data_IF_669299907348
#
_entry.id   IF_669299907348
#
_cell.length_a   1.000
_cell.length_b   1.000
_cell.length_c   1.000
_cell.angle_alpha   90.00
_cell.angle_beta   90.00
_cell.angle_gamma   90.00
#
_symmetry.space_group_name_H-M   'P 1'
#
loop_
_entity.id
_entity.type
_entity.pdbx_description
1 polymer ?
#
# COMPACT_ATOMS: atom_id res chain seq x y z
N UNK A 1 -12.62 -5.41 -7.30
CA UNK A 1 -12.35 -5.67 -5.60
C UNK A 1 -11.26 -5.63 -5.35
N UNK A 2 -10.28 -6.06 -5.42
CA UNK A 2 -9.02 -6.20 -4.98
C UNK A 2 -8.28 -4.10 -5.20
N UNK A 3 -8.44 -4.20 -6.76
CA UNK A 3 -7.96 -2.89 -7.09
C UNK A 3 -8.58 -1.71 -6.86
N UNK A 4 -10.00 -1.72 -6.81
CA UNK A 4 -10.27 -0.67 -6.36
C UNK A 4 -9.99 -0.71 -4.34
N UNK A 5 -10.04 -1.54 -3.83
CA UNK A 5 -9.50 -1.33 -1.98
C UNK A 5 -8.09 -0.71 -2.41
N UNK A 6 -7.68 -1.40 -2.99
CA UNK A 6 -6.11 -0.47 -2.88
C UNK A 6 -5.74 1.09 -3.87
N UNK A 7 -6.54 1.27 -4.75
CA UNK A 7 -6.73 2.35 -5.01
C UNK A 7 -7.41 3.52 -3.70
N UNK A 8 -8.44 3.15 -3.07
CA UNK A 8 -9.25 3.56 -2.05
C UNK A 8 -8.58 4.03 -1.28
N UNK A 9 -7.63 2.90 -1.03
CA UNK A 9 -6.77 2.97 -0.06
C UNK A 9 -5.66 3.94 0.15
N UNK A 10 -5.06 4.04 -1.00
CA UNK A 10 -3.89 4.66 -1.18
C UNK A 10 -4.09 5.72 -1.27
N UNK A 11 -5.50 6.41 -2.01
CA UNK A 11 -5.94 7.84 -2.63
C UNK A 11 -6.53 8.41 -0.88
N UNK A 12 -7.01 7.50 0.16
CA UNK A 12 -7.15 8.15 1.26
C UNK A 12 -5.73 7.98 2.01
N UNK A 13 -4.86 7.65 2.23
CA UNK A 13 -3.67 7.55 2.68
C UNK A 13 -2.60 9.19 2.10
N UNK A 14 -2.59 9.15 0.95
CA UNK A 14 -2.25 10.56 0.65
C UNK A 14 -2.97 11.93 0.16
N UNK A 15 -4.22 11.63 0.22
CA UNK A 15 -5.40 12.74 0.01
C UNK A 15 -4.79 14.23 0.49
N UNK A 16 -3.77 14.23 1.19
CA UNK A 16 -3.19 15.68 1.70
C UNK A 16 -1.35 15.73 1.01
N UNK A 17 -1.29 14.69 0.67
CA UNK A 17 0.07 14.55 0.19
C UNK A 17 0.16 15.36 -1.74
N UNK A 18 0.78 16.31 -1.46
CA UNK A 18 1.28 16.87 -2.81
C UNK A 18 2.06 15.96 -4.08
N UNK A 19 2.69 15.34 -3.87
CA UNK A 19 3.67 14.33 -4.83
C UNK A 19 3.76 13.01 -4.21
N UNK A 20 2.95 12.23 -5.22
CA UNK A 20 3.45 10.63 -4.99
C UNK A 20 3.42 9.93 -6.64
N UNK A 21 3.62 9.39 -7.04
CA UNK A 21 3.65 8.01 -8.12
C UNK A 21 3.41 6.80 -8.03
N UNK A 22 2.65 6.08 -8.26
CA UNK A 22 2.97 4.39 -7.99
C UNK A 22 2.42 3.63 -9.74
N UNK A 23 3.05 2.32 -9.53
CA UNK A 23 2.23 1.70 -10.64
C UNK A 23 1.77 0.45 -10.04
N UNK A 24 0.89 0.13 -10.30
CA UNK A 24 -0.02 -1.16 -9.85
C UNK A 24 -0.59 -2.23 -10.44
N UNK A 25 0.11 -3.60 -10.51
CA UNK A 25 0.47 -4.81 -11.42
C UNK A 25 -0.62 -5.73 -10.17
N UNK A 26 -1.64 -6.51 -10.97
CA UNK A 26 -2.01 -7.77 -10.66
C UNK A 26 -1.90 -8.59 -10.77
N UNK A 27 -1.34 -9.74 -10.22
CA UNK A 27 -0.93 -10.91 -10.55
C UNK A 27 -2.02 -11.78 -9.08
N UNK A 28 -2.37 -12.92 -10.27
CA UNK A 28 -3.64 -13.93 -9.33
C UNK A 28 -4.43 -13.20 -8.26
N UNK A 29 -4.24 -13.29 -7.25
CA UNK A 29 -5.10 -12.79 -6.03
C UNK A 29 -4.30 -11.58 -5.34
N UNK A 30 -2.87 -11.52 -5.94
CA UNK A 30 -1.84 -10.25 -5.49
C UNK A 30 -2.08 -8.76 -5.85
N UNK A 31 -1.83 -7.95 -5.33
CA UNK A 31 -1.89 -6.51 -5.88
C UNK A 31 -0.46 -6.12 -5.06
N UNK A 32 0.14 -5.70 -6.24
CA UNK A 32 1.55 -4.93 -5.97
C UNK A 32 1.78 -3.40 -6.62
N UNK A 33 2.23 -2.62 -5.86
CA UNK A 33 2.15 -0.87 -5.69
C UNK A 33 3.78 -1.16 -6.08
N UNK A 34 4.42 -0.56 -6.78
CA UNK A 34 5.69 0.26 -6.94
C UNK A 34 5.36 1.61 -6.99
N UNK A 35 6.06 2.23 -5.97
CA UNK A 35 5.82 3.93 -6.14
C UNK A 35 7.43 4.04 -6.68
N UNK A 36 7.15 4.95 -7.35
CA UNK A 36 8.19 5.40 -8.23
C UNK A 36 8.60 7.29 -7.23
N UNK A 37 7.53 7.57 -6.54
CA UNK A 37 8.11 9.10 -6.38
C UNK A 37 7.17 9.29 -4.78
N UNK A 38 7.36 9.39 -3.97
CA UNK A 38 6.70 9.63 -2.65
C UNK A 38 7.29 11.11 -1.96
N UNK A 39 6.53 11.28 -1.35
CA UNK A 39 7.00 12.97 -1.12
C UNK A 39 7.86 14.11 -2.19
N UNK A 40 7.89 13.84 -3.41
CA UNK A 40 8.56 14.84 -3.94
C UNK A 40 9.90 14.23 -4.54
N UNK A 41 10.78 12.37 -4.20
CA UNK A 41 11.34 12.32 -3.66
C UNK A 41 11.41 10.58 -4.53
N UNK A 42 12.32 10.29 -5.54
CA UNK A 42 12.59 9.26 -6.18
C UNK A 42 12.43 7.87 -5.19
N UNK A 43 11.62 7.33 -5.36
CA UNK A 43 11.45 5.86 -4.63
C UNK A 43 11.59 4.20 -5.33
N UNK A 44 12.15 3.44 -4.71
CA UNK A 44 11.69 2.33 -5.13
C UNK A 44 11.24 1.07 -4.36
N UNK A 45 10.26 1.55 -4.47
CA UNK A 45 9.19 0.90 -2.90
C UNK A 45 8.40 -0.19 -3.42
N UNK A 46 8.53 -1.21 -3.61
CA UNK A 46 7.19 -2.64 -3.48
C UNK A 46 6.76 -2.68 -2.60
N UNK A 47 5.47 -3.12 -2.99
CA UNK A 47 4.55 -2.87 -1.63
C UNK A 47 3.39 -4.16 -1.85
N UNK A 48 2.98 -5.54 -1.35
CA UNK A 48 2.30 -6.25 -1.94
C UNK A 48 0.82 -5.86 -1.24
N UNK A 49 -0.44 -6.42 -1.47
CA UNK A 49 -1.69 -6.48 -1.11
C UNK A 49 -2.26 -7.41 -1.61
N UNK A 50 -3.44 -7.97 -0.34
CA UNK A 50 -4.21 -9.22 -0.74
C UNK A 50 -5.25 -9.27 -0.23
N UNK A 51 -6.47 -9.91 -0.13
CA UNK A 51 -7.57 -9.80 0.57
C UNK A 51 -7.44 -11.22 1.18
N UNK A 52 -7.57 -11.08 2.34
CA UNK A 52 -7.64 -12.23 3.37
C UNK A 52 -8.83 -12.22 4.33
N UNK A 53 -9.75 -12.77 4.38
CA UNK A 53 -11.49 -12.39 5.14
C UNK A 53 -11.97 -11.59 4.48
N UNK A 54 -11.94 -11.20 3.99
CA UNK A 54 -12.66 -9.96 3.32
C UNK A 54 -12.23 -8.88 3.54
N UNK A 55 -10.55 -8.68 4.19
CA UNK A 55 -10.14 -7.28 4.71
C UNK A 55 -8.67 -6.86 3.63
N UNK A 56 -8.73 -5.86 3.30
CA UNK A 56 -7.61 -5.63 2.67
C UNK A 56 -6.34 -5.84 3.77
N UNK A 57 -5.14 -6.50 3.19
CA UNK A 57 -3.88 -6.78 3.47
C UNK A 57 -2.78 -6.25 3.18
N UNK A 58 -1.85 -5.53 3.56
CA UNK A 58 -0.91 -5.30 3.33
C UNK A 58 0.42 -6.33 4.22
N UNK A 59 1.03 -6.28 3.22
CA UNK A 59 2.42 -7.66 3.91
C UNK A 59 3.63 -6.63 4.02
N UNK A 60 3.61 -6.18 5.59
CA UNK A 60 5.01 -5.61 5.53
C UNK A 60 6.16 -6.47 5.82
N UNK A 61 7.40 -6.18 5.20
CA UNK A 61 8.59 -7.23 5.47
C UNK A 61 9.32 -7.72 6.80
N UNK A 62 8.77 -6.92 7.62
CA UNK A 62 9.24 -7.19 8.92
C UNK A 62 8.22 -7.72 9.97
N UNK A 63 6.96 -7.39 9.96
CA UNK A 63 5.82 -7.64 10.59
C UNK A 63 4.55 -8.31 9.64
N UNK A 64 5.04 -8.86 8.48
CA UNK A 64 3.93 -9.84 7.57
C UNK A 64 2.96 -9.01 7.06
N UNK A 65 1.57 -9.96 7.07
CA UNK A 65 0.24 -9.98 6.42
C UNK A 65 -0.16 -8.76 7.73
N UNK A 66 -1.15 -7.47 7.60
CA UNK A 66 -1.50 -6.69 8.59
C UNK A 66 -2.69 -6.31 7.48
N UNK A 67 -3.91 -6.51 8.53
CA UNK A 67 -5.21 -5.70 7.96
C UNK A 67 -5.00 -4.18 7.93
N UNK A 68 -5.34 -3.44 6.92
CA UNK A 68 -5.19 -1.89 6.98
C UNK A 68 -5.99 -1.35 7.15
N UNK A 69 -7.59 -2.22 7.10
CA UNK A 69 -8.66 -1.72 7.51
C UNK A 69 -8.74 -0.99 9.34
N UNK A 70 -7.76 -1.67 9.68
CA UNK A 70 -7.69 -1.84 11.30
C UNK A 70 -6.59 -0.65 11.26
N UNK A 71 -6.86 1.22 11.64
CA UNK A 71 -6.55 2.42 11.98
C UNK A 71 -4.85 2.21 12.63
N UNK A 72 -4.80 1.37 13.44
CA UNK A 72 -3.15 1.10 13.86
C UNK A 72 -2.18 0.24 13.41
N UNK A 73 -2.99 -0.53 12.12
CA UNK A 73 -1.87 -1.06 11.81
C UNK A 73 -1.40 -0.40 10.18
N UNK A 74 -2.16 0.88 9.77
CA UNK A 74 -1.78 2.05 9.10
C UNK A 74 -0.09 2.28 9.23
N UNK A 75 0.25 2.41 10.60
CA UNK A 75 1.35 2.94 10.71
C UNK A 75 2.77 2.16 10.16
N UNK A 76 2.38 0.51 9.81
CA UNK A 76 3.32 -0.35 9.40
C UNK A 76 3.51 -0.61 8.07
N UNK A 77 2.63 0.08 7.23
CA UNK A 77 2.38 0.95 5.75
C UNK A 77 3.64 1.63 5.22
N UNK A 78 3.36 3.08 6.51
CA UNK A 78 4.39 3.87 6.71
C UNK A 78 5.18 3.65 6.56
N UNK A 79 5.99 2.77 8.21
CA UNK A 79 7.03 2.45 8.14
C UNK A 79 7.44 2.28 7.24
N UNK A 80 7.42 0.71 6.63
CA UNK A 80 7.89 0.28 5.64
C UNK A 80 7.93 1.28 3.90
N UNK A 81 7.06 2.12 4.15
CA UNK A 81 6.85 3.35 2.76
C UNK A 81 8.60 4.17 3.04
N UNK A 82 8.64 4.46 4.00
CA UNK A 82 9.70 5.51 4.76
C UNK A 82 10.91 4.95 4.86
N UNK A 83 10.82 4.04 5.38
CA UNK A 83 12.25 3.46 6.30
C UNK A 83 13.49 3.24 4.49
#
# INVERSE_FOLDING_TARGET
MLKEKIEDFITKQFEDLEEFSYELDLEDNYGYINFTQVLGVQSDKEMAFKIIDDKLQYHSLSYGWKAIDIKNNIKYFWIDLLS
#
